data_IF_607625492866
#
_entry.id   IF_607625492866
#
_cell.length_a   1.000
_cell.length_b   1.000
_cell.length_c   1.000
_cell.angle_alpha   90.00
_cell.angle_beta   90.00
_cell.angle_gamma   90.00
#
_symmetry.space_group_name_H-M   'P 1'
#
loop_
_entity.id
_entity.type
_entity.pdbx_description
1 polymer ?
#
# COMPACT_ATOMS: atom_id res chain seq x y z
N UNK A 1 17.24 -6.54 15.48
CA UNK A 1 15.88 -5.64 15.24
C UNK A 1 14.53 -5.69 14.91
N UNK A 2 13.88 -5.59 15.54
CA UNK A 2 12.24 -5.56 14.55
C UNK A 2 11.46 -4.64 14.42
N UNK A 3 11.44 -4.09 13.16
CA UNK A 3 10.15 -3.15 13.21
C UNK A 3 9.31 -3.56 12.42
N UNK A 4 7.95 -3.64 12.86
CA UNK A 4 6.50 -4.50 12.64
C UNK A 4 5.49 -3.58 12.92
N UNK A 5 4.57 -3.06 11.75
CA UNK A 5 3.49 -2.44 12.02
C UNK A 5 2.29 -3.05 11.60
N UNK A 6 1.13 -2.62 12.34
CA UNK A 6 -0.36 -3.05 11.58
C UNK A 6 -0.95 -2.47 11.85
N UNK A 7 -1.65 -1.93 10.80
CA UNK A 7 -2.64 -0.91 10.42
C UNK A 7 -4.13 -1.04 10.00
N UNK A 8 -5.45 -0.50 10.56
CA UNK A 8 -6.63 -1.38 10.78
C UNK A 8 -7.10 0.48 9.93
N UNK A 9 -7.76 0.37 9.08
CA UNK A 9 -8.78 1.36 8.37
C UNK A 9 -9.13 1.17 7.04
N UNK A 10 -9.80 2.54 6.31
CA UNK A 10 -10.51 2.37 4.89
C UNK A 10 -9.31 3.01 4.07
N UNK A 11 -9.50 2.61 2.94
CA UNK A 11 -8.76 3.13 1.86
C UNK A 11 -9.02 4.83 1.59
N UNK A 12 -8.33 6.06 1.32
CA UNK A 12 -8.28 6.87 1.03
C UNK A 12 -8.77 7.38 -0.58
N UNK A 13 -8.35 6.20 -1.30
CA UNK A 13 -8.76 6.54 -2.89
C UNK A 13 -8.33 4.94 -3.14
N UNK A 14 -8.44 4.94 -4.71
CA UNK A 14 -8.91 3.81 -5.43
C UNK A 14 -7.14 3.32 -5.69
N UNK A 15 -6.68 2.40 -5.46
CA UNK A 15 -4.94 1.84 -5.31
C UNK A 15 -4.71 2.03 -7.02
N UNK A 16 -3.32 2.59 -7.11
CA UNK A 16 -2.76 2.77 -8.11
C UNK A 16 -1.89 1.47 -8.08
N UNK A 17 -1.83 0.51 -9.17
CA UNK A 17 -1.20 -0.72 -9.32
C UNK A 17 -0.28 -0.45 -10.79
N UNK A 18 1.32 -0.75 -10.48
CA UNK A 18 1.85 -0.50 -11.55
C UNK A 18 2.69 -1.78 -11.72
N UNK A 19 3.29 -2.40 -13.14
CA UNK A 19 4.46 -2.79 -13.04
C UNK A 19 6.13 -2.61 -12.96
N UNK A 20 7.06 -2.54 -12.00
CA UNK A 20 8.44 -2.66 -11.96
C UNK A 20 9.07 -3.34 -12.99
N UNK A 21 10.36 -2.85 -13.35
CA UNK A 21 11.41 -3.34 -14.72
C UNK A 21 11.50 -4.81 -14.69
N UNK A 22 11.26 -5.23 -13.09
CA UNK A 22 11.60 -6.87 -13.51
C UNK A 22 10.44 -7.35 -13.63
N UNK A 23 9.08 -6.78 -13.86
CA UNK A 23 7.91 -7.58 -14.18
C UNK A 23 6.79 -7.39 -12.67
N UNK A 24 7.59 -7.56 -11.51
CA UNK A 24 6.43 -7.54 -10.33
C UNK A 24 5.42 -6.41 -10.20
N UNK A 25 4.58 -6.85 -9.80
CA UNK A 25 3.04 -5.71 -9.49
C UNK A 25 3.25 -5.47 -8.05
N UNK A 26 3.25 -3.90 -8.20
CA UNK A 26 3.29 -3.04 -6.97
C UNK A 26 1.68 -2.25 -6.75
N UNK A 27 1.35 -2.17 -5.76
CA UNK A 27 0.03 -1.52 -5.12
C UNK A 27 0.66 -0.04 -4.39
N UNK A 28 0.04 1.22 -4.82
CA UNK A 28 0.49 2.24 -3.91
C UNK A 28 -1.03 2.42 -2.98
N UNK A 29 -0.81 1.99 -1.72
CA UNK A 29 -2.08 1.97 -0.82
C UNK A 29 -2.22 3.01 0.10
N UNK A 30 -3.50 4.08 -0.37
CA UNK A 30 -3.37 4.67 0.90
C UNK A 30 -4.61 4.72 2.28
N UNK A 31 -4.18 4.98 3.15
CA UNK A 31 -4.91 4.69 4.17
C UNK A 31 -5.60 5.99 5.28
N UNK A 32 -6.70 5.84 4.79
CA UNK A 32 -7.21 7.45 5.58
C UNK A 32 -7.35 7.16 6.71
N UNK A 33 -7.04 7.89 7.25
CA UNK A 33 -7.15 8.37 9.27
C UNK A 33 -8.90 9.22 9.16
N UNK A 34 -9.23 9.26 10.01
CA UNK A 34 -10.56 9.80 10.55
C UNK A 34 -9.98 10.78 10.78
#
# INVERSE_FOLDING_TARGET
MVNKVTLIGYLGADPEVRRIENGAAVARIRIANF
#
